data_IF_239404026741
#
_entry.id   IF_239404026741
#
_cell.length_a   1.000
_cell.length_b   1.000
_cell.length_c   1.000
_cell.angle_alpha   90.00
_cell.angle_beta   90.00
_cell.angle_gamma   90.00
#
_symmetry.space_group_name_H-M   'P 1'
#
loop_
_entity.id
_entity.type
_entity.pdbx_description
1 polymer ?
#
# COMPACT_ATOMS: atom_id res chain seq x y z
N UNK A 1 -23.01 -43.32 -30.84
CA UNK A 1 -23.24 -42.21 -30.28
C UNK A 1 -23.58 -40.91 -30.70
N UNK A 2 -23.53 -40.75 -31.91
CA UNK A 2 -23.79 -39.65 -32.51
C UNK A 2 -25.17 -39.29 -33.50
N UNK A 3 -26.21 -40.09 -32.83
CA UNK A 3 -27.26 -39.87 -33.43
C UNK A 3 -28.44 -39.83 -32.52
N UNK A 4 -28.22 -39.72 -31.08
CA UNK A 4 -29.10 -39.04 -29.92
C UNK A 4 -29.06 -37.84 -29.41
N UNK A 5 -28.30 -36.99 -30.10
CA UNK A 5 -27.70 -35.70 -29.80
C UNK A 5 -28.88 -34.62 -30.39
N UNK A 6 -28.92 -35.07 -32.42
CA UNK A 6 -29.95 -34.35 -32.90
C UNK A 6 -31.73 -34.60 -33.04
N UNK A 7 -32.01 -35.22 -31.85
CA UNK A 7 -33.42 -35.25 -31.76
C UNK A 7 -34.06 -34.34 -30.55
N UNK A 8 -33.04 -33.37 -29.78
CA UNK A 8 -33.10 -32.47 -28.97
C UNK A 8 -32.86 -31.21 -29.75
N UNK A 9 -33.66 -29.98 -30.24
CA UNK A 9 -33.18 -28.88 -30.48
C UNK A 9 -32.47 -28.16 -29.27
N UNK A 10 -31.68 -28.93 -28.59
CA UNK A 10 -31.10 -28.05 -27.25
C UNK A 10 -29.70 -27.06 -27.86
N UNK A 11 -29.89 -25.97 -28.39
CA UNK A 11 -28.66 -24.90 -28.61
C UNK A 11 -28.50 -24.89 -26.74
N UNK A 12 -26.93 -25.56 -26.49
CA UNK A 12 -26.28 -25.18 -25.45
C UNK A 12 -25.67 -23.92 -25.97
N UNK A 13 -26.12 -22.80 -25.63
CA UNK A 13 -25.66 -21.62 -25.01
C UNK A 13 -24.71 -22.25 -24.18
N UNK A 14 -23.26 -22.25 -24.69
CA UNK A 14 -22.07 -21.84 -23.57
C UNK A 14 -22.33 -20.75 -22.67
N UNK A 15 -22.34 -21.22 -21.38
CA UNK A 15 -22.41 -19.65 -20.55
C UNK A 15 -21.44 -18.80 -20.93
N UNK A 16 -21.42 -17.68 -21.40
CA UNK A 16 -20.22 -16.74 -21.88
C UNK A 16 -20.21 -16.38 -20.39
N UNK A 17 -18.98 -17.06 -19.61
CA UNK A 17 -18.73 -16.44 -18.56
C UNK A 17 -18.51 -14.88 -18.49
N UNK A 18 -19.24 -14.23 -17.32
CA UNK A 18 -18.91 -12.98 -17.37
C UNK A 18 -18.07 -12.30 -17.19
N UNK A 19 -17.19 -11.75 -17.99
CA UNK A 19 -16.20 -10.89 -18.17
C UNK A 19 -16.20 -10.15 -16.68
N UNK A 20 -14.73 -10.68 -15.31
CA UNK A 20 -14.66 -10.14 -14.18
C UNK A 20 -13.80 -8.56 -14.65
N UNK A 21 -14.55 -7.67 -15.08
CA UNK A 21 -14.30 -6.39 -14.91
C UNK A 21 -13.29 -5.95 -13.94
N UNK A 22 -12.00 -6.60 -13.96
CA UNK A 22 -11.30 -5.80 -12.74
C UNK A 22 -10.11 -4.41 -13.66
N UNK A 23 -10.54 -3.37 -12.85
CA UNK A 23 -9.81 -2.09 -13.43
C UNK A 23 -8.16 -2.38 -13.51
N UNK A 24 -7.57 -3.03 -12.41
CA UNK A 24 -6.49 -3.12 -11.80
C UNK A 24 -5.34 -4.38 -13.32
N UNK A 25 -6.21 -5.08 -13.90
CA UNK A 25 -6.04 -6.08 -14.66
C UNK A 25 -6.10 -5.83 -16.17
N UNK A 26 -7.34 -4.94 -16.94
CA UNK A 26 -7.59 -4.74 -18.00
C UNK A 26 -6.18 -4.45 -19.31
N UNK A 27 -5.96 -5.20 -19.85
CA UNK A 27 -5.21 -5.28 -21.29
C UNK A 27 -4.04 -6.21 -20.47
N UNK A 28 -3.43 -7.03 -19.18
CA UNK A 28 -2.17 -6.85 -18.64
C UNK A 28 -2.30 -8.10 -18.51
N UNK A 29 -1.17 -9.72 -19.12
CA UNK A 29 -0.98 -10.60 -19.81
C UNK A 29 -0.54 -11.09 -18.33
N UNK A 30 -0.46 -12.19 -17.98
CA UNK A 30 -0.05 -12.76 -16.10
C UNK A 30 1.69 -12.29 -16.81
N UNK A 31 2.43 -12.52 -17.91
CA UNK A 31 4.26 -12.16 -17.50
C UNK A 31 4.36 -10.50 -17.72
N UNK A 32 3.62 -9.84 -17.94
CA UNK A 32 3.69 -8.20 -17.65
C UNK A 32 3.31 -8.03 -16.16
N UNK A 33 2.47 -8.67 -15.81
CA UNK A 33 2.13 -9.23 -14.26
C UNK A 33 3.23 -9.15 -13.56
N UNK A 34 3.70 -10.26 -13.37
CA UNK A 34 4.92 -11.03 -13.05
C UNK A 34 6.10 -9.75 -13.04
N UNK A 35 6.57 -9.62 -14.38
CA UNK A 35 7.82 -8.58 -14.67
C UNK A 35 7.46 -7.41 -13.51
N UNK A 36 6.03 -6.57 -13.69
CA UNK A 36 6.55 -6.02 -13.36
C UNK A 36 6.18 -5.51 -11.65
N UNK A 37 5.83 -6.89 -11.06
CA UNK A 37 5.81 -7.10 -9.37
C UNK A 37 7.35 -7.50 -9.23
N UNK A 38 7.46 -8.44 -10.14
CA UNK A 38 9.13 -8.99 -9.56
C UNK A 38 10.21 -7.69 -9.79
N UNK A 39 10.22 -7.25 -10.85
CA UNK A 39 10.57 -6.27 -10.94
C UNK A 39 10.84 -4.93 -9.56
N UNK A 40 9.48 -4.62 -9.03
CA UNK A 40 9.44 -3.35 -7.93
C UNK A 40 9.81 -4.33 -6.98
N UNK A 41 9.97 -5.62 -6.95
CA UNK A 41 10.61 -6.02 -5.67
C UNK A 41 12.33 -5.54 -5.05
N UNK A 42 12.50 -5.35 -6.59
CA UNK A 42 14.13 -5.64 -6.74
C UNK A 42 13.99 -3.96 -5.95
N UNK A 43 15.20 -3.37 -5.08
CA UNK A 43 15.41 -2.39 -4.67
C UNK A 43 16.95 -2.34 -5.36
N UNK A 44 17.13 -1.17 -5.99
CA UNK A 44 18.53 -0.88 -6.72
C UNK A 44 19.19 -0.32 -6.09
N UNK A 45 19.39 0.53 -4.56
CA UNK A 45 19.75 1.40 -4.21
C UNK A 45 19.02 1.30 -2.37
N UNK A 46 19.67 1.44 -1.83
CA UNK A 46 19.24 1.08 -0.39
C UNK A 46 20.28 1.81 0.79
N UNK A 47 18.98 2.79 1.27
CA UNK A 47 19.90 3.39 2.65
C UNK A 47 19.38 3.29 4.09
N UNK A 48 20.61 3.09 4.83
CA UNK A 48 20.50 2.78 5.90
C UNK A 48 20.41 3.82 7.33
N UNK A 49 19.49 4.34 7.90
CA UNK A 49 19.25 5.37 8.49
C UNK A 49 19.88 4.61 10.12
N UNK A 50 20.98 5.00 10.88
CA UNK A 50 21.38 4.69 12.45
C UNK A 50 20.80 5.59 13.33
N UNK A 51 19.41 5.79 13.84
CA UNK A 51 19.63 6.91 15.05
C UNK A 51 19.18 6.23 16.51
N UNK A 52 19.53 7.25 17.10
CA UNK A 52 18.99 6.74 18.80
C UNK A 52 17.68 6.94 19.11
N UNK A 53 16.80 6.36 19.81
CA UNK A 53 15.68 6.61 20.75
C UNK A 53 15.26 7.30 21.25
N UNK A 54 16.38 7.82 22.20
CA UNK A 54 16.78 8.97 23.07
C UNK A 54 15.63 10.05 22.88
N UNK A 55 15.73 10.34 21.93
CA UNK A 55 14.63 11.89 20.84
C UNK A 55 13.29 10.83 20.72
N UNK A 56 12.09 10.96 21.18
CA UNK A 56 11.08 11.02 20.57
C UNK A 56 10.73 10.67 18.80
N UNK A 57 11.13 12.26 18.55
CA UNK A 57 10.86 12.75 17.48
C UNK A 57 12.10 12.15 16.35
N UNK A 58 13.26 11.49 16.81
CA UNK A 58 14.36 10.68 16.13
C UNK A 58 13.70 10.22 14.94
N UNK A 59 12.90 8.74 14.85
CA UNK A 59 12.84 8.18 13.60
C UNK A 59 12.04 9.50 12.55
N UNK A 60 10.79 10.43 13.11
CA UNK A 60 10.05 11.31 11.78
C UNK A 60 10.78 12.18 11.48
N UNK A 61 12.35 12.75 12.07
CA UNK A 61 13.03 13.35 11.75
C UNK A 61 13.97 13.06 10.13
N UNK A 62 14.56 12.23 10.80
CA UNK A 62 15.15 10.59 10.07
C UNK A 62 14.55 10.28 8.44
N UNK A 63 13.48 10.58 8.75
CA UNK A 63 12.41 9.93 7.77
C UNK A 63 12.88 11.29 6.87
N UNK A 64 12.16 12.60 7.40
CA UNK A 64 12.16 13.83 6.60
C UNK A 64 13.58 13.96 6.03
N UNK A 65 14.92 13.98 6.75
CA UNK A 65 15.73 14.37 5.99
C UNK A 65 16.09 13.74 5.17
N UNK A 66 16.16 12.06 4.99
CA UNK A 66 15.86 11.14 3.96
C UNK A 66 15.25 11.28 2.78
N UNK A 67 13.70 12.31 2.50
CA UNK A 67 12.76 12.15 1.75
C UNK A 67 13.32 13.59 1.08
N UNK A 68 13.68 14.37 1.79
CA UNK A 68 14.55 15.44 1.16
C UNK A 68 15.56 15.60 0.51
N UNK A 69 16.52 14.92 0.88
CA UNK A 69 17.77 14.54 0.62
C UNK A 69 17.42 13.44 -0.97
N UNK A 70 16.61 12.49 -1.42
CA UNK A 70 15.87 11.97 -2.12
C UNK A 70 15.63 12.95 -3.29
N UNK A 71 14.57 14.32 -2.55
CA UNK A 71 14.03 15.07 -3.47
C UNK A 71 15.19 16.15 -4.12
N UNK A 72 16.29 15.93 -3.13
CA UNK A 72 17.04 16.43 -4.54
C UNK A 72 18.31 15.92 -4.77
N UNK A 73 18.48 14.66 -4.99
CA UNK A 73 18.93 13.78 -5.56
C UNK A 73 18.20 13.51 -6.99
N UNK A 74 16.67 13.47 -7.08
CA UNK A 74 16.40 13.21 -8.06
C UNK A 74 15.94 14.50 -9.08
N UNK A 75 15.37 15.93 -8.43
CA UNK A 75 15.60 17.15 -8.62
C UNK A 75 16.71 17.95 -9.70
N UNK A 76 17.87 17.01 -10.58
CA UNK A 76 18.60 18.25 -11.41
C UNK A 76 18.74 18.84 -11.68
N UNK A 77 17.33 19.66 -12.12
CA UNK A 77 16.85 20.92 -13.05
C UNK A 77 16.80 22.18 -12.07
N UNK A 78 16.40 21.80 -10.95
CA UNK A 78 15.99 22.89 -9.57
C UNK A 78 17.41 23.26 -8.72
N UNK A 79 17.19 24.43 -8.51
CA UNK A 79 18.48 24.65 -6.86
C UNK A 79 18.09 23.79 -5.92
N UNK A 80 18.62 23.29 -5.35
CA UNK A 80 18.42 22.41 -3.94
C UNK A 80 17.98 23.09 -2.84
N UNK A 81 18.57 24.34 -2.86
CA UNK A 81 18.24 25.63 -1.82
C UNK A 81 16.08 25.90 -1.91
N UNK A 82 16.00 25.67 -3.01
CA UNK A 82 14.15 26.11 -2.98
C UNK A 82 13.53 24.78 -3.36
N UNK A 83 13.95 23.89 -2.86
CA UNK A 83 13.01 22.32 -2.94
C UNK A 83 13.62 22.07 -1.47
N UNK A 84 12.18 21.74 -0.42
CA UNK A 84 11.90 21.35 0.48
C UNK A 84 10.64 21.18 1.23
N UNK A 85 10.76 19.91 1.68
CA UNK A 85 9.58 19.16 2.47
C UNK A 85 9.57 19.48 4.04
N UNK A 86 8.69 20.44 4.40
CA UNK A 86 8.46 20.24 5.95
C UNK A 86 7.07 19.52 6.57
N UNK A 87 7.67 18.73 7.25
CA UNK A 87 7.00 17.30 8.20
C UNK A 87 6.57 18.03 9.70
N UNK A 88 4.76 18.20 10.03
CA UNK A 88 4.86 18.71 11.20
C UNK A 88 3.86 17.73 11.98
N UNK A 89 4.34 17.27 13.00
CA UNK A 89 3.24 16.60 13.35
C UNK A 89 2.17 17.32 14.39
N UNK A 90 0.56 16.91 13.63
CA UNK A 90 -0.23 18.12 14.58
C UNK A 90 -1.29 16.78 15.19
N UNK A 91 -1.20 16.30 16.54
CA UNK A 91 -1.92 15.25 17.15
C UNK A 91 -3.73 15.88 17.06
N UNK A 92 -4.53 14.75 16.70
CA UNK A 92 -5.87 15.28 16.53
C UNK A 92 -6.29 15.57 18.39
N UNK A 93 -7.01 16.61 18.18
CA UNK A 93 -7.91 16.61 19.77
C UNK A 93 -8.93 15.31 19.74
N UNK A 94 -8.14 14.55 20.65
CA UNK A 94 -9.09 13.61 20.56
C UNK A 94 -10.62 13.35 20.77
N UNK A 95 -11.36 12.29 20.43
CA UNK A 95 -12.44 11.27 21.51
C UNK A 95 -12.06 9.98 21.37
N UNK A 96 -10.77 9.40 21.99
CA UNK A 96 -10.79 7.94 22.05
C UNK A 96 -10.64 8.25 23.93
N UNK A 97 -11.63 8.62 23.98
CA UNK A 97 -12.25 7.77 25.54
C UNK A 97 -12.80 6.61 25.68
N UNK A 98 -12.70 5.68 24.18
CA UNK A 98 -13.28 4.75 24.28
C UNK A 98 -13.05 3.56 23.68
N UNK A 99 -11.83 3.44 23.51
CA UNK A 99 -10.54 1.91 22.88
C UNK A 99 -9.76 1.34 23.98
N UNK A 100 -9.54 2.06 24.90
CA UNK A 100 -8.43 1.78 26.00
C UNK A 100 -9.14 1.25 27.06
N UNK A 101 -9.83 2.02 27.83
CA UNK A 101 -10.80 2.22 29.25
C UNK A 101 -11.60 1.07 29.44
N UNK A 102 -12.23 -0.04 28.49
CA UNK A 102 -13.28 -0.72 29.37
C UNK A 102 -12.85 -1.75 29.35
N UNK A 103 -11.30 -2.51 29.06
CA UNK A 103 -10.75 -3.80 29.83
C UNK A 103 -10.05 -2.78 31.20
N UNK A 104 -9.15 -2.03 31.42
CA UNK A 104 -8.34 -1.61 32.35
C UNK A 104 -9.71 -1.31 33.80
N UNK A 105 -10.75 -0.84 33.51
CA UNK A 105 -11.74 -0.25 34.39
C UNK A 105 -12.69 -1.70 34.79
N UNK A 106 -12.76 -2.85 34.38
CA UNK A 106 -13.53 -4.11 35.26
C UNK A 106 -12.79 -4.87 36.11
N UNK A 107 -11.50 -4.76 36.24
CA UNK A 107 -10.42 -5.24 37.33
C UNK A 107 -10.34 -4.61 38.84
N UNK A 108 -10.84 -3.46 38.75
CA UNK A 108 -10.73 -2.68 39.84
C UNK A 108 -11.90 -2.37 40.59
N UNK A 109 -12.87 -2.98 40.29
CA UNK A 109 -14.05 -2.78 40.63
C UNK A 109 -14.43 -4.76 41.17
N UNK A 110 -13.85 -5.35 41.76
CA UNK A 110 -14.08 -6.50 42.03
C UNK A 110 -12.78 -6.74 43.08
N UNK A 111 -12.60 -6.16 44.32
CA UNK A 111 -12.36 -6.42 45.42
C UNK A 111 -13.10 -6.12 46.51
#
# INVERSE_FOLDING_TARGET
LNESAAALNITISTPEAPEIYDPFLKNMTMSNFIAGVLGSMETKDNVKAWFNNKLYTSLPVFTGFLSNALLRIESKDTDPSDLGIITINHPMNQTVKGSFDSEGRQVVRGI
#
